data_IF_040769074289
#
_entry.id   IF_040769074289
#
_cell.length_a   1.000
_cell.length_b   1.000
_cell.length_c   1.000
_cell.angle_alpha   90.00
_cell.angle_beta   90.00
_cell.angle_gamma   90.00
#
_symmetry.space_group_name_H-M   'P 1'
#
loop_
_entity.id
_entity.type
_entity.pdbx_description
1 polymer ?
#
# COMPACT_ATOMS: atom_id res chain seq x y z
N UNK A 1 12.66 26.41 3.63
CA UNK A 1 12.02 26.03 4.83
C UNK A 1 12.27 25.88 6.12
N UNK A 2 11.77 26.13 7.08
CA UNK A 2 11.97 26.35 8.69
C UNK A 2 11.31 25.82 9.49
N UNK A 3 11.50 24.70 10.55
CA UNK A 3 10.75 24.37 11.22
C UNK A 3 10.32 25.36 12.68
N UNK A 4 10.98 26.21 12.55
CA UNK A 4 10.90 27.48 13.41
C UNK A 4 9.65 27.94 12.90
N UNK A 5 9.35 29.35 13.39
CA UNK A 5 8.21 30.56 12.78
C UNK A 5 9.93 31.62 12.21
N UNK A 6 9.92 31.99 10.94
CA UNK A 6 10.03 32.67 10.39
C UNK A 6 10.04 34.02 10.90
N UNK A 7 10.68 35.39 11.27
CA UNK A 7 9.89 36.65 11.33
C UNK A 7 9.76 37.32 10.29
N UNK A 8 8.80 38.18 10.64
CA UNK A 8 7.88 38.90 9.72
C UNK A 8 8.98 39.91 8.31
N UNK A 9 10.47 40.72 9.11
CA UNK A 9 10.95 41.55 8.43
C UNK A 9 12.11 40.26 7.58
N UNK A 10 12.43 38.84 7.90
CA UNK A 10 12.82 37.81 7.01
C UNK A 10 12.12 37.71 6.31
N UNK A 11 10.58 37.41 6.21
CA UNK A 11 9.49 37.10 5.01
C UNK A 11 9.71 38.30 4.21
N UNK A 12 9.64 39.11 4.65
CA UNK A 12 9.49 40.59 3.35
C UNK A 12 10.67 40.16 2.70
N UNK A 13 11.97 40.23 3.67
CA UNK A 13 13.36 40.41 2.89
C UNK A 13 13.42 39.44 1.68
N UNK A 14 12.45 38.02 1.93
CA UNK A 14 12.43 36.93 1.02
C UNK A 14 11.36 37.44 -0.03
N UNK A 15 10.30 37.79 0.20
CA UNK A 15 9.46 38.37 -0.75
C UNK A 15 9.99 39.32 -1.77
N UNK A 16 10.49 39.99 -1.56
CA UNK A 16 11.28 41.54 -2.29
C UNK A 16 12.23 40.72 -3.49
N UNK A 17 12.85 39.67 -2.92
CA UNK A 17 13.74 38.78 -3.97
C UNK A 17 13.34 37.63 -4.53
N UNK A 18 12.06 37.43 -4.62
CA UNK A 18 11.05 36.46 -5.44
C UNK A 18 11.27 34.97 -4.56
N UNK A 19 11.69 35.06 -3.24
CA UNK A 19 12.14 33.68 -2.69
C UNK A 19 10.75 33.05 -1.44
N UNK A 20 9.82 32.31 -2.17
CA UNK A 20 9.55 32.01 -1.00
C UNK A 20 9.82 31.26 0.16
N UNK A 21 9.22 31.47 1.42
CA UNK A 21 9.40 30.83 2.53
C UNK A 21 8.82 30.50 3.62
N UNK A 22 8.88 29.18 3.96
CA UNK A 22 7.42 28.63 4.53
C UNK A 22 8.52 28.31 6.03
N UNK A 23 7.75 28.81 7.29
CA UNK A 23 8.20 28.45 8.94
C UNK A 23 6.88 27.81 9.39
N UNK A 24 7.30 27.37 10.39
CA UNK A 24 6.60 25.99 10.92
C UNK A 24 6.03 24.62 10.43
N UNK A 25 7.40 24.34 9.61
CA UNK A 25 6.67 22.65 8.98
C UNK A 25 7.50 21.66 9.75
N UNK A 26 6.55 20.96 9.49
CA UNK A 26 6.84 19.71 10.26
C UNK A 26 8.09 19.16 9.65
N UNK A 27 8.93 17.90 10.87
CA UNK A 27 9.97 17.23 10.58
C UNK A 27 9.46 16.53 9.12
N UNK A 28 8.86 15.92 9.38
CA UNK A 28 8.40 14.74 8.41
C UNK A 28 8.07 15.44 6.76
N UNK A 29 7.58 16.78 6.95
CA UNK A 29 7.62 17.26 5.78
C UNK A 29 8.82 18.04 4.84
N UNK A 30 10.12 17.97 6.42
CA UNK A 30 11.14 19.00 5.91
C UNK A 30 12.12 17.26 5.40
N UNK A 31 11.82 16.25 5.88
CA UNK A 31 12.55 15.04 5.54
C UNK A 31 11.69 13.83 4.18
N UNK A 32 10.68 14.64 3.67
CA UNK A 32 10.13 14.61 2.56
C UNK A 32 10.56 15.22 1.30
N UNK A 33 10.42 16.77 1.52
CA UNK A 33 11.35 17.53 0.76
C UNK A 33 12.66 17.36 0.45
N UNK A 34 13.73 16.80 1.30
CA UNK A 34 14.79 16.47 1.55
C UNK A 34 14.92 15.30 0.03
N UNK A 35 14.10 14.34 1.01
CA UNK A 35 13.92 13.23 -0.37
C UNK A 35 13.73 13.13 -1.63
N UNK A 36 12.59 14.37 -1.87
CA UNK A 36 12.18 14.54 -2.86
C UNK A 36 13.22 15.65 -4.19
N UNK A 37 13.85 16.30 -3.48
CA UNK A 37 14.68 17.53 -4.29
C UNK A 37 16.26 17.47 -3.85
N UNK A 38 16.24 16.36 -2.90
CA UNK A 38 17.88 15.98 -2.88
C UNK A 38 18.47 17.12 -2.12
N UNK A 39 18.04 17.99 -1.19
CA UNK A 39 18.48 18.78 -0.58
C UNK A 39 18.72 18.78 0.78
N UNK A 40 19.78 19.15 1.42
CA UNK A 40 20.63 18.87 3.06
C UNK A 40 19.21 19.82 3.94
N UNK A 41 19.21 19.23 4.74
CA UNK A 41 18.84 20.02 6.00
C UNK A 41 19.70 20.40 6.74
N UNK A 42 19.76 21.78 6.78
CA UNK A 42 20.70 22.37 7.69
C UNK A 42 20.24 22.93 8.85
N UNK A 43 21.16 23.28 10.12
CA UNK A 43 20.71 23.31 11.64
C UNK A 43 21.18 24.80 11.60
N UNK A 44 22.23 25.42 10.62
CA UNK A 44 22.57 26.48 10.96
C UNK A 44 22.61 27.25 9.64
N UNK A 45 22.83 28.83 9.15
CA UNK A 45 22.65 29.45 8.28
C UNK A 45 23.87 29.86 7.55
N UNK A 46 24.61 29.48 8.16
CA UNK A 46 26.56 29.37 7.55
C UNK A 46 27.00 28.64 6.98
N UNK A 47 27.45 28.89 5.59
CA UNK A 47 28.16 27.86 5.07
C UNK A 47 26.86 27.48 4.06
N UNK A 48 25.89 27.66 3.67
CA UNK A 48 25.17 27.33 2.32
C UNK A 48 25.80 27.32 0.83
N UNK A 49 26.37 26.13 0.76
CA UNK A 49 27.01 25.71 -0.48
C UNK A 49 25.79 25.75 -1.59
N UNK A 50 26.36 25.62 -3.09
CA UNK A 50 25.15 24.71 -3.81
C UNK A 50 24.99 23.09 -4.00
N UNK A 51 25.87 22.83 -2.98
CA UNK A 51 25.83 21.24 -2.77
C UNK A 51 24.54 21.05 -1.44
N UNK A 52 24.52 21.69 -0.87
CA UNK A 52 23.26 21.47 0.26
C UNK A 52 21.79 22.01 0.22
N UNK A 53 21.96 22.56 -1.71
CA UNK A 53 20.69 23.19 -2.52
C UNK A 53 19.97 21.71 -2.67
N UNK A 54 18.65 21.60 -3.01
CA UNK A 54 18.17 20.60 -3.86
C UNK A 54 17.42 21.19 -5.15
N UNK A 55 17.10 20.31 -6.14
CA UNK A 55 16.53 20.90 -7.52
C UNK A 55 14.90 20.59 -7.52
N UNK A 56 14.04 21.61 -7.76
CA UNK A 56 13.07 21.49 -8.06
C UNK A 56 12.67 22.09 -9.60
N UNK A 57 11.39 21.25 -10.02
CA UNK A 57 11.17 21.90 -11.46
C UNK A 57 10.35 23.08 -11.23
N UNK A 58 9.49 22.65 -10.72
CA UNK A 58 8.38 23.89 -10.47
C UNK A 58 7.65 23.69 -8.81
N UNK A 59 7.57 24.64 -8.39
CA UNK A 59 7.05 25.13 -7.02
C UNK A 59 5.97 25.62 -7.25
N UNK A 60 4.47 25.16 -6.82
CA UNK A 60 3.28 26.28 -6.90
C UNK A 60 2.78 25.84 -5.67
N UNK A 61 2.09 27.13 -5.29
CA UNK A 61 1.57 27.30 -4.04
C UNK A 61 -0.02 27.11 -4.92
N UNK A 62 -0.83 26.45 -4.15
CA UNK A 62 -2.11 25.49 -5.02
C UNK A 62 -3.13 25.40 -3.50
N UNK A 63 -4.44 26.30 -3.37
CA UNK A 63 -5.43 26.71 -2.85
C UNK A 63 -6.17 25.17 -3.24
N UNK A 64 -6.38 24.21 -1.95
CA UNK A 64 -7.22 22.99 -2.28
C UNK A 64 -8.66 23.43 -0.87
N UNK A 65 -9.71 23.64 -1.35
CA UNK A 65 -10.81 23.83 -0.26
C UNK A 65 -10.21 24.85 0.43
N UNK A 66 -10.75 24.84 1.73
CA UNK A 66 -9.75 25.86 2.58
C UNK A 66 -8.76 25.74 3.19
N UNK A 67 -7.91 25.38 2.36
CA UNK A 67 -6.49 25.07 2.62
C UNK A 67 -5.62 25.49 1.58
N UNK A 68 -4.21 25.58 1.60
CA UNK A 68 -3.28 26.17 1.11
C UNK A 68 -2.52 25.34 1.08
N UNK A 69 -2.07 24.53 -0.08
CA UNK A 69 -0.53 23.41 -0.16
C UNK A 69 0.60 23.81 -1.25
N UNK A 70 1.53 23.67 -0.58
CA UNK A 70 2.68 24.15 -1.33
C UNK A 70 3.47 22.33 -2.13
N UNK A 71 2.93 22.60 -3.22
CA UNK A 71 4.03 21.66 -4.61
C UNK A 71 4.89 22.00 -4.96
N UNK A 72 5.55 20.66 -4.62
CA UNK A 72 6.77 20.64 -5.53
C UNK A 72 7.11 19.15 -6.74
N UNK A 73 7.05 19.53 -8.01
CA UNK A 73 6.93 18.98 -8.57
C UNK A 73 8.15 18.70 -9.32
N UNK A 74 8.42 18.15 -10.56
CA UNK A 74 9.43 18.04 -11.38
C UNK A 74 10.51 17.61 -10.82
N UNK A 75 10.81 17.05 -9.69
CA UNK A 75 12.27 16.60 -8.97
C UNK A 75 12.81 15.80 -9.21
N UNK A 76 13.99 15.78 -10.23
CA UNK A 76 14.69 14.81 -10.97
C UNK A 76 15.02 13.57 -10.13
N UNK A 77 15.54 13.19 -8.94
CA UNK A 77 16.02 12.23 -7.93
C UNK A 77 14.54 11.85 -6.45
N UNK A 78 13.77 11.96 -7.41
CA UNK A 78 12.68 11.72 -5.89
C UNK A 78 12.46 10.60 -5.88
N UNK A 79 12.72 10.13 -3.99
CA UNK A 79 12.65 9.05 -3.99
C UNK A 79 10.65 8.87 -2.98
N UNK A 80 10.13 10.14 -3.11
CA UNK A 80 9.15 10.66 -2.70
C UNK A 80 8.07 10.21 -3.66
N UNK A 81 6.84 10.05 -3.10
CA UNK A 81 5.63 10.59 -4.06
C UNK A 81 4.19 10.58 -3.15
N UNK A 82 3.81 11.49 -3.15
CA UNK A 82 2.67 12.24 -2.16
C UNK A 82 1.55 12.17 -3.17
N UNK A 83 0.38 11.15 -1.99
CA UNK A 83 -1.40 10.93 -2.61
C UNK A 83 -1.74 12.28 -2.07
N UNK A 84 -2.50 13.28 -2.52
CA UNK A 84 -3.34 13.41 -2.00
C UNK A 84 -4.83 13.08 -2.05
N UNK A 85 -5.61 12.57 -0.72
CA UNK A 85 -6.85 11.93 -0.46
C UNK A 85 -7.79 13.56 -0.18
N UNK A 86 -9.18 13.19 -1.46
CA UNK A 86 -9.67 14.30 -0.84
C UNK A 86 -11.09 13.17 -0.81
N UNK A 87 -12.43 14.14 -0.09
CA UNK A 87 -13.26 13.39 0.47
C UNK A 87 -14.41 14.38 1.00
N UNK A 88 -15.90 14.29 0.40
CA UNK A 88 -17.01 14.89 1.69
C UNK A 88 -16.99 14.64 2.84
N UNK A 89 -16.33 13.54 3.38
CA UNK A 89 -16.55 13.34 5.20
C UNK A 89 -15.34 12.51 5.20
N UNK A 90 -14.84 12.71 6.85
CA UNK A 90 -13.74 12.26 7.12
C UNK A 90 -13.80 10.53 7.66
N UNK A 91 -14.68 9.88 7.25
CA UNK A 91 -14.92 8.87 7.41
C UNK A 91 -14.18 7.94 6.22
N UNK A 92 -14.82 8.53 5.32
CA UNK A 92 -14.55 8.37 3.59
C UNK A 92 -13.05 8.30 4.05
N UNK A 93 -12.35 9.74 3.82
CA UNK A 93 -11.17 9.79 3.88
C UNK A 93 -10.21 9.08 4.50
N UNK A 94 -10.68 8.73 5.79
CA UNK A 94 -9.28 7.93 6.21
C UNK A 94 -9.62 6.05 6.24
N UNK A 95 -11.32 5.61 5.33
CA UNK A 95 -11.51 4.23 4.83
C UNK A 95 -10.39 4.31 3.37
N UNK A 96 -10.36 5.69 2.53
CA UNK A 96 -9.54 5.65 1.61
C UNK A 96 -7.80 5.75 1.72
N UNK A 97 -7.75 5.91 2.74
CA UNK A 97 -6.02 6.25 3.39
C UNK A 97 -6.04 4.40 3.90
N UNK A 98 -6.56 3.67 4.20
CA UNK A 98 -6.36 2.69 4.90
C UNK A 98 -6.08 1.53 3.60
N UNK A 99 -7.15 1.66 2.65
CA UNK A 99 -7.27 1.12 1.74
C UNK A 99 -6.22 1.19 0.64
N UNK A 100 -5.78 2.26 0.49
CA UNK A 100 -4.41 2.56 -0.31
C UNK A 100 -3.23 2.01 0.52
N UNK A 101 -3.32 2.36 1.77
CA UNK A 101 -2.10 1.48 2.18
C UNK A 101 -1.83 -0.07 2.25
N UNK A 102 -3.09 -0.49 2.50
CA UNK A 102 -2.89 -1.94 2.32
C UNK A 102 -2.83 -2.16 0.58
N UNK A 103 -3.38 -1.82 -0.53
CA UNK A 103 -2.86 -2.04 -1.24
C UNK A 103 -1.28 -1.63 -1.93
N UNK A 104 -0.93 -0.64 -1.44
CA UNK A 104 0.64 -0.46 -1.35
C UNK A 104 1.53 -1.86 -0.87
N UNK A 105 1.09 -1.77 0.16
CA UNK A 105 1.26 -3.07 1.06
C UNK A 105 1.62 -4.52 0.15
N UNK A 106 0.35 -4.73 -0.54
CA UNK A 106 0.28 -5.81 -1.26
C UNK A 106 1.46 -5.93 -2.31
N UNK A 107 1.30 -4.53 -3.42
CA UNK A 107 2.68 -4.39 -5.00
C UNK A 107 3.48 -4.42 -3.87
N UNK A 108 4.16 -4.24 -3.06
CA UNK A 108 5.41 -4.32 -2.18
C UNK A 108 5.81 -5.55 -1.69
N UNK A 109 4.64 -6.54 -1.10
CA UNK A 109 5.03 -7.69 -1.11
C UNK A 109 4.97 -8.63 -2.12
N UNK A 110 4.21 -8.38 -3.08
CA UNK A 110 4.31 -9.11 -4.07
C UNK A 110 6.03 -8.78 -5.25
N UNK A 111 6.59 -7.61 -5.31
CA UNK A 111 7.79 -7.17 -5.45
C UNK A 111 8.64 -8.29 -4.47
N UNK A 112 8.58 -8.48 -3.59
CA UNK A 112 9.28 -9.29 -3.04
C UNK A 112 9.51 -10.59 -2.82
N UNK A 113 8.71 -11.17 -3.47
CA UNK A 113 8.09 -12.35 -3.53
C UNK A 113 6.85 -12.68 -4.93
N UNK A 114 7.28 -13.05 -6.00
CA UNK A 114 6.54 -13.46 -7.23
C UNK A 114 5.94 -13.99 -7.34
N UNK A 115 5.88 -15.06 -6.73
CA UNK A 115 4.54 -16.11 -6.55
C UNK A 115 3.27 -15.69 -5.62
N UNK A 116 2.54 -15.82 -6.52
CA UNK A 116 1.07 -15.56 -6.71
C UNK A 116 0.56 -16.77 -6.31
N UNK A 117 -0.68 -16.45 -5.79
CA UNK A 117 -1.92 -17.90 -5.18
C UNK A 117 -3.36 -17.18 -5.90
N UNK A 118 -4.38 -18.22 -6.13
CA UNK A 118 -5.67 -17.83 -6.19
C UNK A 118 -5.91 -17.41 -4.84
N UNK A 119 -6.64 -16.41 -5.17
CA UNK A 119 -7.54 -15.75 -4.22
C UNK A 119 -9.06 -16.61 -3.93
N UNK A 120 -9.98 -15.73 -3.34
CA UNK A 120 -11.50 -15.96 -3.00
C UNK A 120 -11.92 -17.50 -2.88
N UNK A 121 -11.01 -18.08 -1.48
CA UNK A 121 -11.27 -19.70 -1.40
C UNK A 121 -10.54 -20.62 -1.75
N UNK A 122 -9.91 -20.23 -3.57
CA UNK A 122 -9.15 -21.48 -4.08
C UNK A 122 -8.19 -21.98 -3.38
N UNK A 123 -7.01 -21.14 -2.80
CA UNK A 123 -5.96 -21.77 -2.08
C UNK A 123 -6.63 -22.65 -0.96
N UNK A 124 -7.45 -22.17 -0.13
CA UNK A 124 -8.12 -23.22 1.23
C UNK A 124 -8.88 -24.34 0.61
N UNK A 125 -9.69 -23.94 -0.79
CA UNK A 125 -9.82 -25.59 -1.30
C UNK A 125 -9.14 -26.48 -1.72
N UNK A 126 -8.20 -25.75 -2.35
CA UNK A 126 -6.45 -26.46 -2.80
C UNK A 126 -5.95 -27.43 -1.77
N UNK A 127 -5.74 -26.86 -0.47
CA UNK A 127 -4.98 -27.20 0.93
C UNK A 127 -6.27 -28.01 1.71
N UNK A 128 -7.56 -27.95 1.36
CA UNK A 128 -8.56 -29.04 2.06
C UNK A 128 -8.42 -30.41 1.53
N UNK A 129 -8.53 -30.35 -0.29
CA UNK A 129 -8.01 -31.61 -0.73
C UNK A 129 -6.72 -32.23 -0.56
N UNK A 130 -5.91 -31.61 -1.05
CA UNK A 130 -4.37 -32.24 -0.17
C UNK A 130 -4.46 -32.97 0.79
N UNK A 131 -4.78 -32.33 1.99
CA UNK A 131 -5.47 -32.53 3.55
C UNK A 131 -5.92 -34.07 3.22
N UNK A 132 -7.21 -34.09 2.98
CA UNK A 132 -7.85 -35.00 2.50
C UNK A 132 -7.45 -36.06 2.00
N UNK A 133 -6.83 -36.21 0.90
CA UNK A 133 -5.30 -37.37 0.65
C UNK A 133 -4.58 -37.82 1.21
N UNK A 134 -3.89 -36.87 1.78
CA UNK A 134 -2.85 -36.94 2.73
C UNK A 134 -3.17 -37.91 4.16
N UNK A 135 -4.85 -37.19 4.70
CA UNK A 135 -5.40 -37.35 5.51
C UNK A 135 -5.67 -39.34 5.31
N UNK A 136 -5.98 -39.84 4.00
CA UNK A 136 -6.00 -41.38 3.64
C UNK A 136 -4.91 -42.25 4.36
N UNK A 137 -3.66 -41.87 3.77
CA UNK A 137 -2.42 -42.09 4.19
C UNK A 137 -1.69 -42.41 5.69
N UNK A 138 -2.46 -41.43 6.74
CA UNK A 138 -2.54 -42.00 7.77
C UNK A 138 -3.64 -42.93 8.56
N UNK A 139 -2.80 -43.96 9.59
CA UNK A 139 -3.71 -44.22 10.27
C UNK A 139 -4.21 -43.96 11.87
N UNK A 140 -5.23 -44.51 12.02
CA UNK A 140 -5.58 -43.98 13.78
C UNK A 140 -6.08 -42.26 14.05
N UNK A 141 -5.95 -42.33 15.00
CA UNK A 141 -6.94 -41.20 15.50
C UNK A 141 -6.44 -39.69 14.43
N UNK A 142 -5.16 -39.99 14.56
CA UNK A 142 -4.25 -38.28 13.58
C UNK A 142 -5.60 -38.06 12.35
N UNK A 143 -5.88 -39.41 11.59
CA UNK A 143 -6.12 -38.91 10.59
C UNK A 143 -8.12 -37.88 10.60
N UNK A 144 -8.52 -38.18 11.82
CA UNK A 144 -9.81 -37.22 12.59
C UNK A 144 -9.16 -35.95 12.16
N UNK A 145 -8.19 -35.19 12.58
CA UNK A 145 -7.32 -34.11 13.16
C UNK A 145 -6.86 -33.44 12.10
N UNK A 146 -6.35 -34.18 10.75
CA UNK A 146 -6.62 -33.66 9.60
C UNK A 146 -7.53 -33.53 8.56
N UNK A 147 -8.54 -34.20 8.77
CA UNK A 147 -9.81 -34.15 8.06
C UNK A 147 -10.56 -32.92 8.69
N UNK A 148 -10.72 -32.43 9.99
CA UNK A 148 -11.56 -31.49 10.85
C UNK A 148 -10.34 -30.00 10.03
N UNK A 149 -9.18 -30.03 9.99
CA UNK A 149 -8.49 -29.30 9.47
C UNK A 149 -8.59 -28.47 8.23
N UNK A 150 -8.92 -29.90 7.25
CA UNK A 150 -9.27 -29.71 5.75
C UNK A 150 -10.47 -28.86 5.95
N UNK A 151 -11.74 -29.57 6.67
CA UNK A 151 -13.07 -29.05 6.79
C UNK A 151 -12.58 -27.15 7.40
N UNK A 152 -12.40 -27.13 8.29
CA UNK A 152 -12.21 -25.99 9.01
C UNK A 152 -11.38 -24.61 7.52
N UNK A 153 -10.40 -24.86 6.66
CA UNK A 153 -10.13 -24.56 5.72
C UNK A 153 -11.24 -24.05 4.23
N UNK A 154 -12.20 -24.86 4.73
CA UNK A 154 -13.43 -24.80 3.72
C UNK A 154 -14.58 -23.36 4.92
N UNK A 155 -14.08 -23.49 5.46
CA UNK A 155 -15.47 -22.09 5.96
C UNK A 155 -15.02 -20.63 5.28
N UNK A 156 -13.38 -20.32 5.16
CA UNK A 156 -13.41 -18.96 4.16
C UNK A 156 -14.57 -19.21 2.89
N UNK A 157 -14.11 -19.92 1.75
CA UNK A 157 -14.92 -20.19 1.05
C UNK A 157 -16.74 -19.81 1.04
N UNK A 158 -16.90 -20.87 1.92
CA UNK A 158 -18.17 -20.62 2.60
C UNK A 158 -18.92 -19.12 3.11
N UNK A 159 -17.98 -18.84 3.98
CA UNK A 159 -18.59 -17.02 4.65
C UNK A 159 -18.78 -16.14 3.46
N UNK A 160 -17.70 -16.52 2.13
CA UNK A 160 -17.39 -15.64 1.43
C UNK A 160 -18.62 -15.46 0.31
N UNK A 161 -19.10 -16.90 0.32
CA UNK A 161 -20.48 -16.96 -0.54
C UNK A 161 -21.57 -16.67 -0.13
N UNK A 162 -21.87 -16.72 0.93
CA UNK A 162 -22.56 -16.36 2.29
C UNK A 162 -22.86 -15.22 2.24
N UNK A 163 -21.94 -14.51 2.51
CA UNK A 163 -21.35 -12.81 2.21
C UNK A 163 -21.87 -12.01 0.89
N UNK A 164 -21.64 -12.40 0.32
CA UNK A 164 -22.29 -12.49 -1.45
C UNK A 164 -23.36 -12.49 -1.70
N UNK A 165 -24.61 -13.31 -0.73
CA UNK A 165 -25.65 -13.63 -0.87
C UNK A 165 -25.77 -15.08 -1.59
N UNK A 166 -24.85 -15.80 -2.46
CA UNK A 166 -25.02 -16.78 -2.76
C UNK A 166 -25.20 -18.29 -1.72
N UNK A 167 -26.04 -18.97 -2.00
CA UNK A 167 -25.87 -20.52 -1.75
C UNK A 167 -24.68 -21.31 -1.18
N UNK A 168 -23.96 -21.36 0.24
CA UNK A 168 -22.88 -21.13 0.30
C UNK A 168 -22.70 -23.09 -0.29
N UNK A 169 -23.60 -23.72 0.38
CA UNK A 169 -23.54 -25.45 0.31
C UNK A 169 -23.82 -25.43 -1.17
N UNK A 170 -24.13 -25.09 -2.11
CA UNK A 170 -24.15 -24.84 -3.39
C UNK A 170 -22.81 -24.56 -4.10
N UNK A 171 -22.06 -23.42 -3.61
CA UNK A 171 -20.44 -22.98 -4.17
C UNK A 171 -19.71 -23.76 -3.89
N UNK A 172 -19.59 -24.47 -2.16
CA UNK A 172 -18.61 -25.01 -1.79
C UNK A 172 -18.65 -26.55 -2.35
N UNK A 173 -19.68 -27.15 -2.87
CA UNK A 173 -20.20 -28.20 -3.62
C UNK A 173 -19.30 -28.59 -4.92
N UNK A 174 -20.06 -27.12 -5.73
CA UNK A 174 -19.31 -27.26 -7.04
C UNK A 174 -17.63 -27.00 -6.82
N UNK A 175 -17.19 -26.16 -5.79
CA UNK A 175 -16.08 -25.70 -5.71
C UNK A 175 -15.25 -27.16 -5.12
N UNK A 176 -15.13 -27.88 -4.62
CA UNK A 176 -14.98 -29.61 -4.19
C UNK A 176 -14.91 -30.18 -5.46
N UNK A 177 -15.97 -30.12 -6.64
CA UNK A 177 -15.94 -31.09 -7.89
C UNK A 177 -15.08 -30.72 -8.43
N UNK A 178 -14.81 -28.89 -8.92
CA UNK A 178 -13.65 -28.59 -9.99
C UNK A 178 -12.50 -29.00 -9.44
N UNK A 179 -11.92 -28.86 -7.93
CA UNK A 179 -10.75 -29.20 -7.35
C UNK A 179 -10.18 -30.42 -7.26
N UNK A 180 -11.38 -31.20 -7.30
CA UNK A 180 -11.30 -32.80 -7.70
C UNK A 180 -11.16 -33.37 -8.84
N UNK A 181 -11.38 -32.15 -10.37
CA UNK A 181 -11.15 -32.39 -11.59
C UNK A 181 -9.65 -32.37 -11.75
N UNK A 182 -8.85 -33.71 -12.17
CA UNK A 182 -7.34 -33.46 -12.76
C UNK A 182 -6.85 -32.20 -13.28
N UNK A 183 -5.83 -31.17 -12.47
CA UNK A 183 -5.80 -30.15 -13.85
C UNK A 183 -4.29 -30.41 -14.43
N UNK A 184 -4.22 -29.66 -15.48
CA UNK A 184 -3.19 -30.11 -16.46
C UNK A 184 -2.11 -28.93 -15.28
N UNK A 185 -1.01 -29.13 -15.41
CA UNK A 185 0.26 -28.59 -14.36
C UNK A 185 0.35 -27.19 -15.06
N UNK A 186 0.38 -26.09 -13.89
CA UNK A 186 0.65 -24.98 -14.55
C UNK A 186 1.65 -25.05 -14.21
N UNK A 187 2.56 -25.64 -15.16
CA UNK A 187 3.99 -25.55 -15.09
C UNK A 187 4.51 -24.60 -16.18
N UNK A 188 3.68 -23.58 -16.09
CA UNK A 188 3.69 -22.56 -17.66
C UNK A 188 2.98 -21.33 -17.78
N UNK A 189 3.01 -20.78 -16.54
CA UNK A 189 2.78 -19.00 -16.83
C UNK A 189 4.29 -18.26 -16.09
N UNK A 190 5.23 -18.91 -17.44
CA UNK A 190 6.03 -17.23 -16.98
C UNK A 190 5.74 -16.07 -17.78
N UNK A 191 5.61 -14.95 -16.55
CA UNK A 191 5.88 -13.50 -16.72
C UNK A 191 4.99 -13.05 -18.23
N UNK A 192 3.88 -12.97 -17.89
CA UNK A 192 3.40 -11.69 -18.42
C UNK A 192 1.97 -11.11 -18.18
N UNK A 193 1.78 -10.10 -17.11
CA UNK A 193 1.33 -9.12 -16.82
C UNK A 193 1.70 -8.02 -15.62
#
# INVERSE_FOLDING_TARGET
MSRLAIGDLATQYFADRNIFCAGRVDVEDLERTRWATGAWVQTTVQGILPDVLGKCGEFEERQIGAERYNFLTGCADTKTATILIRGGAQQFIDEADRSLNDSIMIVKRAMRNTKVVGGGGAIEMELSRYLREYARTINGKQQLVINYFARALEVIPMTLSQNSGADGTKILNQLRKKHAEPRPRADGMGSTA
#
